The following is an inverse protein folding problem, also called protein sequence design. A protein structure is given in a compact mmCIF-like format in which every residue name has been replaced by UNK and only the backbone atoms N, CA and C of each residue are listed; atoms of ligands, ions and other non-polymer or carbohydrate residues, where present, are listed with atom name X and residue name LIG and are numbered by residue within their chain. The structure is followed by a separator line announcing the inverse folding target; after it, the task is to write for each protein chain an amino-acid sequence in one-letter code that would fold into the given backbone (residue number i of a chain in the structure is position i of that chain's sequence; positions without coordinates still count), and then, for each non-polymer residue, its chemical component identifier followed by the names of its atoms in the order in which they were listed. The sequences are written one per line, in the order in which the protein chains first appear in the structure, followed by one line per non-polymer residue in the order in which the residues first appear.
data_IF_919689577893
#
_entry.id   IF_919689577893
#
_cell.length_a   1.000
_cell.length_b   1.000
_cell.length_c   1.000
_cell.angle_alpha   90.00
_cell.angle_beta   90.00
_cell.angle_gamma   90.00
#
_symmetry.space_group_name_H-M   'P 1'
#
loop_
_entity.id
_entity.type
_entity.pdbx_description
1 polymer ?
#
# COMPACT_ATOMS: atom_id res chain seq x y z
N UNK A 1 16.40 -13.47 2.76
CA UNK A 1 16.11 -11.98 2.94
C UNK A 1 14.51 -12.06 3.19
N UNK A 2 14.06 -11.21 3.99
CA UNK A 2 12.72 -10.64 4.46
C UNK A 2 11.70 -10.67 3.35
N UNK A 3 10.22 -11.20 3.33
CA UNK A 3 9.16 -10.11 1.84
C UNK A 3 8.46 -9.41 3.28
N UNK A 4 8.77 -8.33 2.73
CA UNK A 4 7.37 -6.85 3.45
C UNK A 4 6.51 -7.44 3.35
N UNK A 5 5.35 -7.03 4.11
CA UNK A 5 4.01 -7.26 3.57
C UNK A 5 3.25 -6.17 3.84
N UNK A 6 2.99 -5.18 4.45
CA UNK A 6 2.31 -4.13 5.10
C UNK A 6 3.45 -3.13 6.02
N UNK A 7 3.52 -1.78 5.44
CA UNK A 7 3.69 -0.89 5.32
C UNK A 7 2.67 -0.06 6.35
N UNK A 8 2.49 1.48 7.23
CA UNK A 8 1.86 2.49 7.60
C UNK A 8 2.42 3.82 7.27
N UNK A 9 1.63 4.82 6.86
CA UNK A 9 1.91 5.98 6.39
C UNK A 9 1.38 7.35 7.30
N UNK A 10 1.61 8.48 6.80
CA UNK A 10 1.06 9.50 8.05
C UNK A 10 -0.14 10.14 6.95
N UNK A 11 -0.73 9.60 5.74
CA UNK A 11 -1.75 9.58 4.77
C UNK A 11 -2.83 9.84 5.41
N UNK A 12 -3.82 10.64 5.07
CA UNK A 12 -5.15 11.43 5.89
C UNK A 12 -5.49 10.59 4.84
N UNK A 13 -6.72 9.32 5.33
CA UNK A 13 -7.65 8.69 4.66
C UNK A 13 -8.74 8.19 5.32
N UNK A 14 -10.06 8.07 4.24
CA UNK A 14 -10.86 7.75 4.71
C UNK A 14 -12.06 6.51 4.36
N UNK A 15 -13.15 6.25 4.62
CA UNK A 15 -14.27 5.50 3.58
C UNK A 15 -14.19 6.09 1.76
N UNK A 16 -13.75 4.82 1.37
CA UNK A 16 -13.63 5.46 -0.31
C UNK A 16 -12.12 5.49 -0.44
N UNK A 17 -11.15 5.50 -0.09
CA UNK A 17 -9.48 5.25 -0.13
C UNK A 17 -9.10 3.63 -0.21
N UNK A 18 -10.08 2.85 0.02
CA UNK A 18 -9.87 1.11 -0.38
C UNK A 18 -9.38 1.15 -2.05
N UNK A 19 -7.85 0.57 -1.98
CA UNK A 19 -7.50 0.74 -3.28
C UNK A 19 -6.68 1.84 -3.58
N UNK A 20 -6.30 3.08 -2.96
CA UNK A 20 -5.99 3.83 -3.58
C UNK A 20 -4.58 3.58 -3.78
N UNK A 21 -3.75 4.06 -4.69
CA UNK A 21 -2.37 3.61 -5.16
C UNK A 21 -1.61 4.64 -4.18
N UNK A 22 -0.42 4.12 -3.30
CA UNK A 22 0.85 5.14 -2.71
C UNK A 22 1.81 4.85 -3.50
N UNK A 23 2.09 6.18 -3.80
CA UNK A 23 3.02 6.68 -4.97
C UNK A 23 5.00 6.85 -4.24
N UNK A 24 5.77 6.15 -4.47
CA UNK A 24 7.09 6.67 -4.35
C UNK A 24 7.30 8.27 -4.50
N UNK A 25 8.83 8.95 -4.32
CA UNK A 25 8.80 10.08 -4.89
C UNK A 25 8.82 10.86 -6.11
N UNK A 26 9.28 9.55 -7.06
CA UNK A 26 9.48 9.66 -8.52
C UNK A 26 7.95 9.31 -9.42
N UNK A 27 6.80 8.97 -8.63
CA UNK A 27 5.42 8.94 -8.43
C UNK A 27 4.94 7.16 -9.29
N UNK A 28 6.39 6.10 -8.49
CA UNK A 28 6.24 4.90 -9.12
C UNK A 28 5.55 4.33 -7.98
N UNK A 29 4.26 2.99 -8.48
CA UNK A 29 3.80 2.59 -7.19
C UNK A 29 4.14 1.44 -6.04
N UNK A 30 4.09 2.15 -4.65
CA UNK A 30 5.08 1.64 -3.58
C UNK A 30 4.09 0.93 -3.47
N UNK A 31 2.59 0.74 -3.45
CA UNK A 31 2.14 0.23 -2.00
C UNK A 31 0.13 0.45 -2.39
N UNK A 32 -0.57 -0.19 -2.24
CA UNK A 32 -2.02 -0.29 -2.00
C UNK A 32 -2.68 -0.17 -0.77
N UNK A 33 -3.26 0.84 -0.73
CA UNK A 33 -3.91 1.45 0.98
C UNK A 33 -5.36 0.41 1.17
N UNK A 34 -5.68 -0.04 2.15
CA UNK A 34 -6.69 -0.62 2.55
C UNK A 34 -7.47 -0.58 3.64
N UNK A 35 -6.88 0.36 5.00
CA UNK A 35 -7.70 0.03 6.33
C UNK A 35 -6.63 0.85 6.69
N UNK A 36 -7.10 1.82 7.85
CA UNK A 36 -6.76 2.53 8.96
C UNK A 36 -6.21 1.99 10.04
N UNK A 37 -4.98 2.62 10.78
CA UNK A 37 -4.90 1.90 12.70
C UNK A 37 -6.55 2.61 13.14
N UNK A 38 -6.73 1.68 14.57
CA UNK A 38 -7.57 2.14 15.32
C UNK A 38 -7.52 3.33 15.80
N UNK A 39 -6.46 3.61 16.17
CA UNK A 39 -6.25 4.83 16.71
C UNK A 39 -6.57 6.35 15.91
N UNK A 40 -6.94 5.84 14.53
CA UNK A 40 -7.22 6.64 13.52
C UNK A 40 -8.51 7.00 13.06
N UNK A 41 -9.33 5.96 13.49
CA UNK A 41 -10.32 6.34 13.54
C UNK A 41 -11.16 7.45 13.34
N UNK A 42 -10.91 8.22 14.20
CA UNK A 42 -11.54 9.42 14.45
C UNK A 42 -11.10 10.59 13.25
N UNK A 43 -10.15 9.61 12.51
CA UNK A 43 -10.08 10.91 11.22
C UNK A 43 -10.57 11.46 10.57
N UNK A 44 -12.24 10.57 10.44
CA UNK A 44 -13.34 11.42 9.64
C UNK A 44 -13.58 12.94 10.72
N UNK A 45 -13.19 13.33 11.28
CA UNK A 45 -13.79 14.55 12.20
C UNK A 45 -12.73 15.49 12.29
N UNK A 46 -10.97 14.38 13.07
CA UNK A 46 -10.22 15.14 13.33
C UNK A 46 -8.80 14.77 13.39
N UNK A 47 -8.47 15.24 12.80
CA UNK A 47 -6.41 14.38 12.36
C UNK A 47 -5.32 14.60 12.91
N UNK A 48 -5.03 13.59 13.75
CA UNK A 48 -4.34 14.08 14.52
C UNK A 48 -2.98 13.44 13.85
N UNK A 49 -1.59 13.93 13.69
CA UNK A 49 -0.70 13.75 13.10
C UNK A 49 0.13 12.82 13.85
N UNK A 50 0.03 12.42 15.08
CA UNK A 50 0.96 11.54 16.03
C UNK A 50 0.41 9.72 15.83
N UNK A 51 -1.18 9.79 15.86
CA UNK A 51 -1.95 8.49 16.12
C UNK A 51 -2.40 8.27 14.54
N UNK A 52 -3.02 8.84 13.74
CA UNK A 52 -3.73 8.59 12.46
C UNK A 52 -2.88 8.06 11.42
N UNK A 53 -2.78 6.85 11.29
CA UNK A 53 -2.05 6.26 10.11
C UNK A 53 -2.96 5.42 9.12
N UNK A 54 -2.70 5.61 8.11
CA UNK A 54 -2.97 4.82 6.97
C UNK A 54 -2.58 3.59 6.94
N UNK A 55 -2.78 1.93 6.43
CA UNK A 55 -2.41 1.01 6.46
C UNK A 55 -2.22 0.40 5.15
N UNK A 56 -1.05 0.63 4.08
CA UNK A 56 -0.96 -0.06 3.23
C UNK A 56 -0.33 -1.35 2.80
N UNK A 57 -0.61 -2.29 1.91
CA UNK A 57 0.07 -3.76 1.31
C UNK A 57 1.23 -3.08 0.34
N UNK A 58 2.73 -3.88 0.77
CA UNK A 58 3.70 -3.48 -0.17
C UNK A 58 3.64 -4.05 -1.36
N UNK A 59 3.85 -3.20 -2.67
CA UNK A 59 3.55 -3.84 -4.01
C UNK A 59 4.61 -5.31 -4.02
N UNK A 60 5.74 -5.12 -3.51
CA UNK A 60 6.78 -6.68 -3.55
C UNK A 60 5.82 -7.62 -3.23
N UNK A 61 5.46 -7.56 -1.78
CA UNK A 61 4.09 -8.57 -0.90
C UNK A 61 2.97 -8.86 -2.25
N UNK A 62 2.71 -8.08 -3.09
CA UNK A 62 1.80 -7.87 -4.06
C UNK A 62 2.21 -8.94 -5.71
N UNK A 63 3.91 -8.37 -5.74
CA UNK A 63 4.43 -9.47 -6.75
C UNK A 63 4.53 -10.52 -6.62
N UNK A 64 5.01 -10.66 -4.92
CA UNK A 64 5.34 -11.69 -4.34
C UNK A 64 4.06 -13.22 -4.53
N UNK A 65 3.10 -12.51 -4.03
CA UNK A 65 1.87 -13.45 -4.33
C UNK A 65 1.46 -13.92 -5.76
N UNK A 66 1.74 -12.98 -6.37
CA UNK A 66 1.16 -13.33 -7.88
C UNK A 66 2.07 -14.16 -8.70
N UNK A 67 3.37 -13.91 -8.24
CA UNK A 67 4.47 -14.67 -8.79
C UNK A 67 4.38 -16.18 -8.10
N UNK A 68 4.61 -16.54 -7.03
CA UNK A 68 4.47 -17.66 -6.52
C UNK A 68 3.36 -18.33 -6.17
N UNK A 69 2.20 -17.19 -6.03
CA UNK A 69 1.02 -18.55 -5.30
C UNK A 69 0.29 -18.43 -6.49
N UNK A 70 -0.41 -17.19 -6.85
CA UNK A 70 -1.03 -16.93 -8.86
C UNK A 70 -0.68 -17.42 -9.67
N UNK A 71 0.57 -17.80 -9.82
CA UNK A 71 1.54 -18.56 -11.22
C UNK A 71 1.27 -17.27 -12.32
N UNK A 72 0.99 -16.54 -11.95
CA UNK A 72 0.29 -15.05 -12.67
C UNK A 72 1.58 -14.46 -13.44
N UNK A 73 2.29 -14.99 -14.20
CA UNK A 73 4.11 -14.50 -14.74
C UNK A 73 3.55 -13.56 -15.76
N UNK A 74 2.04 -13.77 -16.42
CA UNK A 74 1.84 -13.15 -17.69
C UNK A 74 1.46 -11.76 -17.13
N UNK A 75 0.55 -11.41 -15.92
CA UNK A 75 0.22 -10.12 -15.60
C UNK A 75 1.61 -9.49 -15.44
N UNK A 76 2.80 -9.70 -14.47
CA UNK A 76 3.89 -9.23 -14.07
C UNK A 76 4.67 -8.90 -15.39
N UNK A 77 4.34 -9.33 -16.64
CA UNK A 77 4.89 -9.25 -17.69
C UNK A 77 4.24 -7.80 -18.62
N UNK A 78 3.28 -7.43 -18.01
CA UNK A 78 2.42 -6.34 -18.79
C UNK A 78 2.49 -5.30 -17.65
N UNK A 79 3.55 -5.17 -16.72
CA UNK A 79 3.73 -4.20 -15.73
C UNK A 79 5.14 -4.00 -16.34
N UNK A 80 4.74 -2.01 -16.33
CA UNK A 80 6.55 -1.74 -16.37
C UNK A 80 7.11 -1.42 -14.67
N UNK A 81 7.94 -2.34 -15.10
CA UNK A 81 8.60 -2.39 -13.26
C UNK A 81 10.14 -1.63 -13.27
N UNK A 82 10.04 -0.46 -12.20
CA UNK A 82 11.28 0.15 -12.01
C UNK A 82 12.15 -0.64 -11.62
N UNK A 83 13.26 -0.86 -11.72
CA UNK A 83 14.57 -1.02 -10.65
C UNK A 83 15.50 0.43 -10.27
N UNK A 84 15.35 0.26 -8.98
CA UNK A 84 16.39 1.50 -8.26
C UNK A 84 17.45 1.57 -8.08
#
# INVERSE_FOLDING_TARGET
GTIPVCFIATNHTSGGNSGSPVLNADGHLLGLNFDRVWEGTMSDIEFDTSVCRNISVDIRYVLFVMEKIGKADYLIKELDICED
#
